data_IF_164740936469
#
_entry.id   IF_164740936469
#
_cell.length_a   1.000
_cell.length_b   1.000
_cell.length_c   1.000
_cell.angle_alpha   90.00
_cell.angle_beta   90.00
_cell.angle_gamma   90.00
#
_symmetry.space_group_name_H-M   'P 1'
#
loop_
_entity.id
_entity.type
_entity.pdbx_description
1 polymer ?
#
# COMPACT_ATOMS: atom_id res chain seq x y z
N UNK A 1 -13.67 -17.27 -12.59
CA UNK A 1 -12.28 -16.06 -12.76
C UNK A 1 -12.41 -14.72 -13.14
N UNK A 2 -13.58 -14.93 -13.60
CA UNK A 2 -13.60 -12.88 -13.93
C UNK A 2 -13.98 -12.18 -12.84
N UNK A 3 -14.78 -12.79 -12.59
CA UNK A 3 -15.49 -12.08 -11.16
C UNK A 3 -14.56 -11.19 -9.91
N UNK A 4 -13.24 -11.61 -9.65
CA UNK A 4 -12.14 -11.11 -8.55
C UNK A 4 -11.24 -10.21 -9.72
N UNK A 5 -11.37 -10.38 -10.70
CA UNK A 5 -10.20 -9.38 -11.51
C UNK A 5 -11.25 -8.03 -12.01
N UNK A 6 -12.90 -8.31 -11.76
CA UNK A 6 -13.95 -6.99 -11.61
C UNK A 6 -13.68 -6.66 -10.26
N UNK A 7 -13.62 -7.07 -10.09
CA UNK A 7 -13.56 -6.67 -8.22
C UNK A 7 -12.21 -5.86 -7.86
N UNK A 8 -11.43 -6.14 -8.42
CA UNK A 8 -9.63 -5.61 -8.42
C UNK A 8 -10.02 -4.13 -9.00
N UNK A 9 -10.51 -4.26 -10.16
CA UNK A 9 -10.59 -2.86 -10.92
C UNK A 9 -11.27 -1.42 -10.70
N UNK A 10 -12.14 -2.20 -9.78
CA UNK A 10 -13.09 -1.20 -9.25
C UNK A 10 -12.86 -1.02 -7.79
N UNK A 11 -12.05 -1.66 -7.14
CA UNK A 11 -10.95 -0.85 -5.98
C UNK A 11 -9.89 -0.07 -6.28
N UNK A 12 -9.21 -0.59 -7.22
CA UNK A 12 -8.33 0.03 -8.08
C UNK A 12 -8.73 1.90 -8.38
N UNK A 13 -9.81 1.76 -9.01
CA UNK A 13 -10.55 2.81 -9.48
C UNK A 13 -10.74 3.67 -8.18
N UNK A 14 -11.38 3.43 -7.23
CA UNK A 14 -11.96 3.67 -5.86
C UNK A 14 -10.90 4.14 -5.26
N UNK A 15 -9.55 3.57 -4.66
CA UNK A 15 -8.35 4.12 -4.53
C UNK A 15 -7.47 5.37 -4.89
N UNK A 16 -7.45 5.46 -6.54
CA UNK A 16 -7.05 6.17 -7.45
C UNK A 16 -8.19 7.64 -7.05
N UNK A 17 -9.78 7.21 -7.13
CA UNK A 17 -10.28 8.59 -6.71
C UNK A 17 -9.88 9.33 -5.79
N UNK A 18 -10.32 8.66 -4.42
CA UNK A 18 -9.48 8.97 -3.03
C UNK A 18 -8.20 9.53 -3.60
N UNK A 19 -7.33 8.86 -3.35
CA UNK A 19 -6.21 9.41 -3.56
C UNK A 19 -5.65 10.94 -4.26
N UNK A 20 -6.25 11.18 -5.86
CA UNK A 20 -6.41 11.80 -6.21
C UNK A 20 -6.97 13.14 -5.69
N UNK A 21 -8.14 12.84 -5.16
CA UNK A 21 -8.81 13.94 -4.02
C UNK A 21 -8.07 14.76 -2.80
N UNK A 22 -6.96 13.64 -2.17
CA UNK A 22 -6.35 14.01 -0.69
C UNK A 22 -5.02 14.28 -1.03
N UNK A 23 -4.31 13.95 -2.45
CA UNK A 23 -2.90 13.99 -2.61
C UNK A 23 -2.92 15.18 -4.05
N UNK A 24 -3.59 15.20 -4.38
CA UNK A 24 -4.01 15.79 -6.26
C UNK A 24 -3.82 14.53 -7.47
N UNK A 25 -3.63 15.13 -8.12
CA UNK A 25 -3.52 13.91 -9.72
C UNK A 25 -2.17 13.45 -10.01
N UNK A 26 -0.90 14.51 -9.90
CA UNK A 26 0.20 14.41 -9.91
C UNK A 26 1.02 13.09 -8.84
N UNK A 27 0.73 13.44 -7.75
CA UNK A 27 0.75 12.67 -6.51
C UNK A 27 0.00 10.91 -6.49
N UNK A 28 -1.00 11.41 -7.18
CA UNK A 28 -1.96 9.64 -7.03
C UNK A 28 -1.53 9.13 -8.63
N UNK A 29 -0.65 10.10 -9.42
CA UNK A 29 -0.26 9.14 -10.87
C UNK A 29 1.21 8.68 -9.86
N UNK A 30 1.93 8.77 -9.48
CA UNK A 30 3.25 8.80 -8.94
C UNK A 30 2.92 7.68 -8.38
N UNK A 31 1.92 7.30 -7.26
CA UNK A 31 1.75 6.43 -6.31
C UNK A 31 0.18 5.21 -7.09
N UNK A 32 0.57 5.28 -8.43
CA UNK A 32 0.01 4.35 -8.79
C UNK A 32 -0.03 2.52 -8.87
N UNK A 33 1.23 2.30 -8.65
CA UNK A 33 2.11 0.98 -8.01
C UNK A 33 1.41 1.02 -6.80
N UNK A 34 1.92 1.25 -5.41
CA UNK A 34 1.32 1.66 -4.48
C UNK A 34 -0.17 1.00 -4.36
N UNK A 35 -0.84 1.95 -5.22
CA UNK A 35 -2.79 2.01 -5.15
C UNK A 35 -2.81 0.62 -5.51
N UNK A 36 -2.53 -0.09 -6.88
CA UNK A 36 -2.34 -1.61 -7.46
C UNK A 36 -1.65 -2.34 -6.37
N UNK A 37 -1.02 -2.44 -5.50
CA UNK A 37 -0.29 -3.03 -4.64
C UNK A 37 -1.32 -3.22 -3.31
N UNK A 38 -1.94 -2.26 -2.85
CA UNK A 38 -2.99 -1.88 -1.81
C UNK A 38 -4.02 -2.82 -1.68
N UNK A 39 -4.59 -2.39 -3.53
CA UNK A 39 -6.38 -2.98 -3.61
C UNK A 39 -5.85 -4.72 -3.93
N UNK A 40 -4.28 -5.45 -4.31
CA UNK A 40 -4.25 -6.67 -4.21
C UNK A 40 -4.31 -7.16 -2.81
N UNK A 41 -3.95 -6.77 -2.21
CA UNK A 41 -3.67 -6.80 -0.23
C UNK A 41 -5.26 -6.86 -0.04
N UNK A 42 -5.63 -5.43 0.42
CA UNK A 42 -7.33 -5.67 0.42
C UNK A 42 -8.35 -6.79 -0.57
N UNK A 43 -8.00 -7.76 -1.20
CA UNK A 43 -8.59 -8.79 -1.50
C UNK A 43 -8.29 -9.82 -1.46
N UNK A 44 -6.85 -9.82 -1.23
CA UNK A 44 -6.02 -10.90 -0.16
C UNK A 44 -6.80 -11.06 1.05
N UNK A 45 -6.64 -10.01 2.06
CA UNK A 45 -6.80 -9.96 3.13
C UNK A 45 -8.38 -10.15 3.87
N UNK A 46 -9.13 -9.48 2.61
CA UNK A 46 -11.01 -9.80 2.98
C UNK A 46 -11.03 -10.87 2.63
N UNK A 47 -9.98 -11.73 1.73
CA UNK A 47 -10.28 -13.68 1.34
C UNK A 47 -9.74 -14.45 2.24
N UNK A 48 -8.96 -14.02 3.01
CA UNK A 48 -7.65 -14.80 3.75
C UNK A 48 -8.58 -15.15 5.42
N UNK A 49 -8.24 -16.55 5.62
CA UNK A 49 -8.16 -16.60 7.15
C UNK A 49 -7.13 -15.48 7.84
N UNK A 50 -7.02 -14.71 8.74
CA UNK A 50 -6.15 -14.13 9.57
C UNK A 50 -5.27 -15.34 9.91
N UNK A 51 -4.33 -15.42 9.87
CA UNK A 51 -3.59 -16.38 10.69
C UNK A 51 -2.27 -15.16 11.10
N UNK A 52 -2.15 -15.79 12.91
CA UNK A 52 -0.39 -14.66 13.36
C UNK A 52 0.26 -14.89 12.74
N UNK A 53 0.83 -15.40 11.96
CA UNK A 53 1.91 -16.18 11.40
C UNK A 53 2.59 -15.37 9.89
N UNK A 54 1.63 -13.93 9.29
CA UNK A 54 2.20 -13.54 8.61
C UNK A 54 2.72 -12.07 8.74
N UNK A 55 3.30 -11.89 8.42
CA UNK A 55 4.32 -10.55 8.61
C UNK A 55 3.61 -9.13 8.54
N UNK A 56 3.78 -8.30 9.06
CA UNK A 56 2.63 -7.03 9.04
C UNK A 56 3.32 -6.25 7.29
N UNK A 57 1.83 -5.76 6.81
CA UNK A 57 2.19 -5.49 5.57
C UNK A 57 2.79 -3.98 5.28
N UNK A 58 3.15 -3.34 6.38
CA UNK A 58 3.33 -1.72 5.81
C UNK A 58 4.49 -1.57 6.99
N UNK A 59 5.88 -1.70 5.90
CA UNK A 59 6.99 -1.11 6.38
C UNK A 59 7.24 0.08 5.93
N UNK A 60 7.09 1.69 6.60
CA UNK A 60 7.85 2.39 5.94
C UNK A 60 9.17 2.06 5.82
N UNK A 61 9.41 2.44 4.67
CA UNK A 61 11.12 2.03 4.54
C UNK A 61 11.87 2.86 4.97
N UNK A 62 12.40 2.18 6.23
CA UNK A 62 13.65 3.05 7.13
C UNK A 62 14.96 2.85 6.28
N UNK A 63 14.94 3.90 5.14
CA UNK A 63 16.03 4.19 4.56
C UNK A 63 16.63 5.23 5.26
N UNK A 64 17.59 5.13 5.90
CA UNK A 64 18.61 5.99 6.25
C UNK A 64 18.40 6.98 7.75
N UNK A 65 17.83 6.78 8.71
CA UNK A 65 18.28 7.67 10.02
C UNK A 65 19.21 6.72 10.80
N UNK A 66 20.50 6.68 10.47
CA UNK A 66 21.49 6.31 11.41
C UNK A 66 21.69 7.42 12.30
N UNK A 67 21.11 7.17 13.59
CA UNK A 67 21.39 7.84 14.68
C UNK A 67 22.92 7.56 15.29
N UNK A 68 23.76 7.74 14.76
CA UNK A 68 24.80 8.32 14.90
C UNK A 68 25.43 9.13 16.11
N UNK A 69 24.83 8.91 17.66
CA UNK A 69 24.70 8.87 18.71
C UNK A 69 26.09 8.44 18.91
N UNK A 70 26.97 9.61 19.81
CA UNK A 70 28.11 9.05 20.52
C UNK A 70 29.60 9.42 19.61
N UNK A 71 30.15 10.55 19.36
CA UNK A 71 31.82 10.53 19.69
C UNK A 71 32.03 12.07 20.88
N UNK A 72 32.42 11.36 21.77
CA UNK A 72 33.13 11.36 22.98
C UNK A 72 34.49 13.01 22.37
N UNK A 73 34.29 13.82 22.86
CA UNK A 73 35.73 14.36 23.07
C UNK A 73 34.85 15.95 23.56
#
# INVERSE_FOLDING_TARGET
MTESTDEKNLLITELTDKASRLWGLKRSETASNNIIEAADHILKVNGAEIDDDETPLFHPSISGRTEDDDHIK
#
